data_IF_076118124411
#
_entry.id   IF_076118124411
#
_cell.length_a   1.000
_cell.length_b   1.000
_cell.length_c   1.000
_cell.angle_alpha   90.00
_cell.angle_beta   90.00
_cell.angle_gamma   90.00
#
_symmetry.space_group_name_H-M   'P 1'
#
loop_
_entity.id
_entity.type
_entity.pdbx_description
1 polymer ?
#
# COMPACT_ATOMS: atom_id res chain seq x y z
N UNK A 1 2.00 -9.95 -10.34
CA UNK A 1 3.13 -10.71 -9.88
C UNK A 1 3.44 -10.62 -8.91
N UNK A 2 3.67 -11.35 -7.53
CA UNK A 2 4.24 -10.54 -6.16
C UNK A 2 5.82 -11.01 -6.07
N UNK A 3 6.94 -10.65 -6.74
CA UNK A 3 7.86 -11.62 -6.89
C UNK A 3 8.69 -11.08 -5.50
N UNK A 4 8.87 -9.95 -5.07
CA UNK A 4 9.28 -10.01 -3.23
C UNK A 4 8.50 -11.34 -2.57
N UNK A 5 7.21 -11.96 -2.79
CA UNK A 5 6.95 -12.34 -1.95
C UNK A 5 6.97 -13.90 -2.12
N UNK A 6 7.78 -14.05 -3.94
CA UNK A 6 7.23 -15.85 -4.36
C UNK A 6 9.00 -15.91 -4.01
N UNK A 7 9.74 -14.88 -4.19
CA UNK A 7 11.40 -15.19 -4.90
C UNK A 7 11.96 -15.66 -3.25
N UNK A 8 11.79 -14.90 -2.32
CA UNK A 8 12.25 -14.87 -1.09
C UNK A 8 11.07 -15.44 0.25
N UNK A 9 11.38 -16.87 0.58
CA UNK A 9 10.66 -17.13 1.53
C UNK A 9 10.97 -17.79 2.99
N UNK A 10 10.03 -17.78 3.81
CA UNK A 10 10.39 -17.70 4.92
C UNK A 10 11.04 -16.73 5.92
N UNK A 11 10.96 -16.98 6.90
CA UNK A 11 12.07 -15.84 7.69
C UNK A 11 13.34 -15.54 7.72
N UNK A 12 13.87 -16.73 7.30
CA UNK A 12 15.44 -16.92 6.87
C UNK A 12 15.83 -15.82 5.69
N UNK A 13 14.63 -15.58 5.07
CA UNK A 13 15.47 -14.73 3.68
C UNK A 13 14.79 -13.21 3.78
N UNK A 14 14.21 -12.93 4.97
CA UNK A 14 13.67 -12.09 5.18
C UNK A 14 14.47 -10.35 5.28
N UNK A 15 15.54 -10.61 5.42
CA UNK A 15 16.77 -10.03 5.53
C UNK A 15 17.05 -9.61 4.46
N UNK A 16 17.28 -10.23 3.56
CA UNK A 16 17.45 -10.28 2.15
C UNK A 16 16.72 -10.00 1.12
N UNK A 17 15.19 -10.23 1.42
CA UNK A 17 14.47 -9.10 0.72
C UNK A 17 14.19 -7.99 1.36
N UNK A 18 14.23 -7.38 2.56
CA UNK A 18 14.21 -6.22 3.06
C UNK A 18 15.22 -5.05 2.43
N UNK A 19 16.52 -5.80 2.23
CA UNK A 19 17.59 -4.80 1.85
C UNK A 19 17.23 -4.65 0.66
N UNK A 20 16.84 -5.60 -0.51
CA UNK A 20 16.30 -5.64 -2.07
C UNK A 20 15.37 -4.65 -2.21
N UNK A 21 14.93 -4.94 -1.28
CA UNK A 21 13.77 -3.79 -1.42
C UNK A 21 13.78 -2.30 -1.25
N UNK A 22 14.77 -1.93 0.21
CA UNK A 22 15.18 -0.90 0.31
C UNK A 22 15.98 -0.20 -1.26
N UNK A 23 16.92 -1.06 -1.62
CA UNK A 23 17.86 -0.62 -2.50
C UNK A 23 16.66 -0.33 -3.70
N UNK A 24 15.60 -0.99 -4.32
CA UNK A 24 14.55 -0.62 -5.44
C UNK A 24 14.04 1.00 -4.66
N UNK A 25 13.72 0.79 -4.03
CA UNK A 25 12.97 1.91 -3.70
C UNK A 25 13.80 3.60 -3.28
N UNK A 26 14.80 3.24 -2.98
CA UNK A 26 16.01 4.35 -3.50
C UNK A 26 16.19 4.42 -5.03
N UNK A 27 16.37 3.25 -5.45
CA UNK A 27 16.30 3.81 -7.11
C UNK A 27 15.44 4.80 -7.46
N UNK A 28 14.37 4.09 -6.94
CA UNK A 28 12.73 4.72 -7.46
C UNK A 28 12.95 6.42 -7.26
N UNK A 29 12.98 6.53 -5.70
CA UNK A 29 13.35 7.46 -5.41
C UNK A 29 13.86 8.90 -6.05
N UNK A 30 15.43 8.20 -6.54
CA UNK A 30 16.24 8.89 -7.19
C UNK A 30 16.00 9.29 -8.84
N UNK A 31 15.23 8.18 -9.65
CA UNK A 31 14.44 8.71 -10.95
C UNK A 31 13.12 9.30 -10.81
N UNK A 32 12.90 9.84 -9.64
CA UNK A 32 11.47 10.53 -9.14
C UNK A 32 12.26 11.69 -9.40
N UNK A 33 13.33 12.52 -8.81
CA UNK A 33 14.20 13.51 -8.69
C UNK A 33 14.95 14.14 -9.93
N UNK A 34 15.57 12.84 -10.59
CA UNK A 34 16.26 13.12 -11.86
C UNK A 34 15.42 13.32 -12.98
N UNK A 35 14.37 12.82 -12.89
CA UNK A 35 13.77 13.18 -14.52
C UNK A 35 11.92 14.32 -13.79
N UNK A 36 11.95 14.21 -12.74
CA UNK A 36 10.63 15.23 -12.49
C UNK A 36 9.29 14.01 -12.63
N UNK A 37 9.27 12.72 -12.35
CA UNK A 37 8.25 12.14 -12.53
C UNK A 37 7.38 11.39 -11.24
N UNK A 38 6.23 10.86 -11.41
CA UNK A 38 5.16 10.67 -10.06
C UNK A 38 5.67 8.86 -10.14
N UNK A 39 5.64 8.35 -9.12
CA UNK A 39 6.05 7.33 -8.93
C UNK A 39 4.96 6.67 -7.83
N UNK A 40 3.72 5.89 -8.73
CA UNK A 40 2.76 5.23 -8.10
C UNK A 40 3.08 3.82 -7.78
N UNK A 41 2.85 3.55 -6.75
CA UNK A 41 3.04 1.88 -6.10
C UNK A 41 2.04 1.21 -5.78
N UNK A 42 1.71 0.06 -5.66
CA UNK A 42 0.76 -1.20 -5.23
C UNK A 42 1.26 -2.06 -4.72
N UNK A 43 0.38 -2.03 -3.15
CA UNK A 43 1.19 -3.23 -2.52
C UNK A 43 0.12 -4.15 -1.95
N UNK A 44 0.31 -5.30 -1.47
CA UNK A 44 -0.66 -6.02 -0.97
C UNK A 44 -0.69 -6.16 0.67
N UNK A 45 -1.96 -6.76 0.84
CA UNK A 45 -2.23 -6.60 2.17
C UNK A 45 -2.13 -8.06 2.68
N UNK A 46 -1.42 -8.59 3.94
CA UNK A 46 -1.60 -9.85 4.96
C UNK A 46 -2.68 -9.41 5.78
N UNK A 47 -2.75 -10.79 6.08
CA UNK A 47 -3.90 -11.33 7.22
C UNK A 47 -2.50 -10.99 8.57
N UNK A 48 -3.04 -10.74 9.80
CA UNK A 48 -1.70 -10.95 10.92
C UNK A 48 -3.19 -12.00 11.45
N UNK A 49 -2.51 -12.97 11.45
CA UNK A 49 -2.67 -14.25 13.06
C UNK A 49 -2.83 -13.69 13.94
N UNK A 50 -1.57 -12.83 14.55
CA UNK A 50 -1.91 -12.71 15.99
C UNK A 50 -2.27 -11.46 16.57
N UNK A 51 -3.37 -10.98 15.32
CA UNK A 51 -4.22 -9.62 15.80
C UNK A 51 -5.86 -10.12 16.65
N UNK A 52 -5.63 -11.78 16.43
CA UNK A 52 -6.93 -12.32 16.50
C UNK A 52 -7.30 -12.31 18.18
N UNK A 53 -6.02 -12.01 19.01
CA UNK A 53 -6.37 -11.50 20.21
C UNK A 53 -6.72 -9.71 20.82
N UNK A 54 -7.03 -9.02 19.58
CA UNK A 54 -7.32 -7.92 19.60
C UNK A 54 -8.49 -7.41 19.43
N UNK A 55 -9.44 -8.31 19.25
CA UNK A 55 -11.02 -8.26 18.74
C UNK A 55 -11.25 -7.13 17.07
N UNK A 56 -10.42 -7.20 16.69
CA UNK A 56 -10.16 -6.46 15.49
C UNK A 56 -10.86 -7.44 14.57
N UNK A 57 -12.09 -6.89 13.59
CA UNK A 57 -13.08 -7.84 12.84
C UNK A 57 -11.65 -7.51 11.46
N UNK A 58 -11.20 -8.27 11.15
CA UNK A 58 -10.03 -8.43 10.41
C UNK A 58 -8.93 -7.48 10.11
N UNK A 59 -7.55 -8.09 10.70
CA UNK A 59 -6.73 -7.40 11.41
C UNK A 59 -5.89 -7.62 10.18
N UNK A 60 -5.86 -6.72 8.75
CA UNK A 60 -5.05 -6.90 7.57
C UNK A 60 -4.19 -5.78 7.88
N UNK A 61 -2.49 -5.96 7.55
CA UNK A 61 -1.23 -5.05 7.56
C UNK A 61 -0.81 -5.15 5.86
N UNK A 62 -0.51 -3.73 5.71
CA UNK A 62 0.09 -3.69 4.17
C UNK A 62 1.92 -4.80 4.18
N UNK A 63 1.96 -5.47 3.32
CA UNK A 63 3.02 -5.74 3.15
C UNK A 63 4.37 -4.55 2.87
N UNK A 64 5.15 -4.88 3.26
CA UNK A 64 6.28 -3.93 2.37
C UNK A 64 7.24 -3.75 4.19
N UNK A 65 6.65 -3.86 4.79
CA UNK A 65 7.61 -3.43 6.59
C UNK A 65 7.90 -1.85 6.81
N UNK A 66 8.61 -1.84 7.43
CA UNK A 66 9.31 -0.34 7.97
C UNK A 66 9.66 0.27 6.59
N UNK A 67 10.44 -0.41 5.88
CA UNK A 67 11.10 -0.06 4.66
C UNK A 67 10.32 0.62 3.71
N UNK A 68 8.83 0.19 3.65
CA UNK A 68 8.16 0.55 2.31
C UNK A 68 7.53 1.49 2.90
N UNK A 69 7.13 1.91 4.69
CA UNK A 69 6.39 2.35 5.07
C UNK A 69 7.22 3.64 5.70
N UNK A 70 8.72 4.20 5.48
CA UNK A 70 9.23 5.00 5.40
C UNK A 70 9.69 5.73 4.27
N UNK A 71 10.06 4.90 3.39
CA UNK A 71 10.15 4.98 2.01
C UNK A 71 8.99 5.95 1.25
N UNK A 72 7.72 5.59 1.38
CA UNK A 72 6.93 6.01 0.93
C UNK A 72 6.33 7.25 1.40
N UNK A 73 5.93 8.38 0.83
CA UNK A 73 5.70 9.67 1.04
C UNK A 73 4.03 10.07 0.90
N UNK A 74 3.17 9.32 0.41
CA UNK A 74 1.68 9.27 0.51
C UNK A 74 1.03 8.06 0.61
N UNK A 75 0.31 7.45 1.54
CA UNK A 75 -0.35 6.09 1.44
C UNK A 75 -1.70 6.39 1.50
N UNK A 76 -2.93 5.49 0.70
CA UNK A 76 -4.18 5.28 0.09
C UNK A 76 -4.34 4.07 0.88
N UNK A 77 -5.07 4.05 1.66
CA UNK A 77 -5.85 2.60 1.85
C UNK A 77 -7.53 2.54 0.86
N UNK A 78 -7.20 1.64 0.63
CA UNK A 78 -8.16 1.32 -0.48
C UNK A 78 -8.99 0.38 0.14
N UNK A 79 -10.31 0.60 0.34
CA UNK A 79 -11.53 -0.42 1.10
C UNK A 79 -12.56 -0.52 0.20
N UNK A 80 -13.37 -1.71 -0.03
CA UNK A 80 -14.93 -2.44 -0.53
C UNK A 80 -15.63 -1.58 -0.09
N UNK A 81 -16.50 -0.80 -0.43
CA UNK A 81 -17.97 -0.36 0.12
C UNK A 81 -18.94 -1.22 -0.47
N UNK A 82 -20.52 -0.32 -0.69
CA UNK A 82 -21.68 -1.38 -1.12
C UNK A 82 -22.23 -1.16 -2.54
N UNK A 83 -22.06 -2.27 -3.08
CA UNK A 83 -22.04 -2.22 -4.21
C UNK A 83 -20.24 -1.62 -5.23
N UNK A 84 -20.57 -1.07 -6.42
CA UNK A 84 -20.01 -0.29 -7.11
C UNK A 84 -18.67 0.87 -6.32
N UNK A 85 -19.79 0.88 -4.96
CA UNK A 85 -18.27 2.28 -4.28
C UNK A 85 -16.90 1.62 -3.95
N UNK A 86 -16.26 2.43 -3.45
CA UNK A 86 -14.86 2.12 -2.91
C UNK A 86 -14.67 3.41 -2.31
N UNK A 87 -14.09 3.30 -1.07
CA UNK A 87 -13.84 4.37 -0.03
C UNK A 87 -11.88 3.89 0.09
N UNK A 88 -11.40 5.14 -0.23
CA UNK A 88 -9.95 5.64 -0.23
C UNK A 88 -9.82 6.71 1.15
N UNK A 89 -9.20 6.20 1.85
CA UNK A 89 -8.32 7.20 3.13
C UNK A 89 -6.93 6.98 2.85
N UNK A 90 -7.04 8.25 3.24
CA UNK A 90 -5.52 8.64 3.59
C UNK A 90 -4.90 8.11 4.76
N UNK A 91 -3.98 7.10 4.76
CA UNK A 91 -3.49 6.36 5.94
C UNK A 91 -2.19 7.13 6.31
N UNK A 92 -1.28 7.78 5.65
CA UNK A 92 -0.18 8.56 6.30
C UNK A 92 -0.23 9.94 4.72
N UNK A 93 0.48 10.55 5.36
CA UNK A 93 0.43 11.62 4.51
C UNK A 93 1.64 13.30 5.29
N UNK A 94 2.33 13.72 4.79
CA UNK A 94 3.48 15.11 5.09
C UNK A 94 2.35 16.21 5.02
N UNK A 95 1.61 16.05 3.99
CA UNK A 95 0.70 17.64 3.61
C UNK A 95 -0.72 17.31 3.57
N UNK A 96 -0.83 15.74 4.00
CA UNK A 96 -2.53 15.88 4.13
C UNK A 96 -3.03 15.16 5.38
N UNK A 97 -4.09 16.08 6.05
CA UNK A 97 -4.65 15.08 7.36
C UNK A 97 -5.44 14.44 6.86
N UNK A 98 -5.63 12.81 7.82
CA UNK A 98 -6.57 12.25 7.31
C UNK A 98 -7.76 11.97 7.39
N UNK A 99 -7.93 12.00 6.10
CA UNK A 99 -9.83 11.64 5.35
C UNK A 99 -9.77 10.69 4.31
N UNK A 100 -10.88 10.37 4.53
CA UNK A 100 -11.52 9.64 3.41
C UNK A 100 -12.61 10.18 2.24
N UNK A 101 -12.50 9.57 1.21
CA UNK A 101 -13.49 9.71 -0.35
C UNK A 101 -14.08 8.56 -0.68
N UNK A 102 -15.24 8.84 -1.13
CA UNK A 102 -15.74 7.48 -1.87
C UNK A 102 -15.88 7.88 -3.55
N UNK A 103 -15.78 6.64 -3.56
CA UNK A 103 -15.76 6.71 -5.46
C UNK A 103 -16.28 5.56 -5.80
N UNK A 104 -16.73 5.60 -7.51
CA UNK A 104 -16.85 4.09 -7.91
C UNK A 104 -15.76 4.19 -8.62
N UNK A 105 -16.19 2.60 -9.01
CA UNK A 105 -15.48 1.91 -10.03
C UNK A 105 -16.17 1.62 -11.70
N UNK A 106 -16.69 2.17 -12.48
CA UNK A 106 -17.38 2.10 -13.62
C UNK A 106 -16.39 1.42 -14.93
N UNK A 107 -17.51 1.31 -15.75
CA UNK A 107 -16.51 0.52 -17.43
C UNK A 107 -15.41 1.50 -17.75
N UNK A 108 -16.00 2.63 -17.78
CA UNK A 108 -14.60 4.09 -17.99
C UNK A 108 -13.52 4.33 -17.09
N UNK A 109 -13.86 3.14 -16.08
CA UNK A 109 -12.70 3.47 -14.45
C UNK A 109 -13.10 4.19 -13.54
N UNK A 110 -11.84 4.97 -12.92
CA UNK A 110 -12.76 5.91 -11.39
C UNK A 110 -13.38 6.90 -12.09
N UNK A 111 -14.59 6.42 -11.05
CA UNK A 111 -15.64 8.09 -11.58
C UNK A 111 -16.19 8.13 -10.02
N UNK A 112 -16.57 9.51 -10.11
CA UNK A 112 -17.51 9.86 -8.94
C UNK A 112 -18.43 8.89 -8.05
N UNK A 113 -18.55 8.82 -6.93
CA UNK A 113 -19.54 8.10 -6.37
C UNK A 113 -21.27 8.82 -6.73
N UNK A 114 -21.90 7.85 -7.15
CA UNK A 114 -23.36 8.08 -7.55
C UNK A 114 -23.84 7.98 -6.34
N UNK A 115 -24.54 8.72 -5.46
CA UNK A 115 -25.66 8.45 -4.34
C UNK A 115 -26.36 7.20 -4.83
#
# INVERSE_FOLDING_TARGET
MALFRVDFSGRGELADRQQKLAQLMSRLQKISEEYNVAIFITNQMTADPGATLSFQVDPKKPIGGHILAHASTTRIMLRKGRGELRIAKIYDSPDLPENEATFSICAGGISDAKE
#
